data_IF_774264772784
#
_entry.id   IF_774264772784
#
_cell.length_a   1.000
_cell.length_b   1.000
_cell.length_c   1.000
_cell.angle_alpha   90.00
_cell.angle_beta   90.00
_cell.angle_gamma   90.00
#
_symmetry.space_group_name_H-M   'P 1'
#
loop_
_entity.id
_entity.type
_entity.pdbx_description
1 polymer ?
#
# COMPACT_ATOMS: atom_id res chain seq x y z
N UNK A 1 3.76 36.36 1.85
CA UNK A 1 3.36 35.21 1.51
C UNK A 1 2.68 35.52 -0.03
N UNK A 2 3.56 34.18 -0.80
CA UNK A 2 3.17 34.36 -2.04
C UNK A 2 1.49 34.14 -2.39
N UNK A 3 0.70 34.57 -2.87
CA UNK A 3 -0.83 34.52 -3.00
C UNK A 3 -0.58 32.98 -4.00
N UNK A 4 -1.64 31.83 -2.81
CA UNK A 4 -2.28 30.79 -3.42
C UNK A 4 -2.91 30.72 -4.64
N UNK A 5 -2.23 30.18 -6.03
CA UNK A 5 -3.25 30.50 -6.92
C UNK A 5 -4.17 29.05 -6.94
N UNK A 6 -5.28 29.12 -7.11
CA UNK A 6 -5.95 27.55 -7.14
C UNK A 6 -5.65 26.94 -8.39
N UNK A 7 -5.39 27.82 -9.89
CA UNK A 7 -5.86 27.43 -10.62
C UNK A 7 -4.42 26.25 -10.77
N UNK A 8 -3.40 26.36 -10.27
CA UNK A 8 -2.46 25.35 -9.90
C UNK A 8 -2.80 23.65 -9.85
N UNK A 9 -4.17 23.66 -8.98
CA UNK A 9 -4.39 22.55 -9.03
C UNK A 9 -5.60 21.58 -10.19
N UNK A 10 -5.86 23.20 -11.42
CA UNK A 10 -5.95 22.60 -12.94
C UNK A 10 -5.66 21.29 -13.59
N UNK A 11 -4.69 20.78 -13.17
CA UNK A 11 -4.28 19.57 -13.64
C UNK A 11 -4.67 18.34 -13.13
N UNK A 12 -4.79 18.40 -11.78
CA UNK A 12 -5.58 17.25 -10.70
C UNK A 12 -7.02 17.12 -11.08
N UNK A 13 -7.48 18.31 -10.96
CA UNK A 13 -8.68 18.44 -11.79
C UNK A 13 -8.96 17.64 -12.79
N UNK A 14 -8.42 18.15 -13.79
CA UNK A 14 -8.51 17.35 -15.30
C UNK A 14 -7.96 15.82 -15.19
N UNK A 15 -7.42 15.46 -14.43
CA UNK A 15 -6.79 14.06 -14.29
C UNK A 15 -8.40 13.58 -13.62
N UNK A 16 -8.62 13.89 -12.21
CA UNK A 16 -10.33 13.23 -12.02
C UNK A 16 -11.36 13.33 -12.86
N UNK A 17 -11.38 14.43 -13.75
CA UNK A 17 -12.89 14.15 -14.51
C UNK A 17 -12.68 13.34 -15.30
N UNK A 18 -11.58 12.91 -16.18
CA UNK A 18 -11.19 11.85 -16.79
C UNK A 18 -11.58 10.92 -16.50
N UNK A 19 -10.53 10.39 -15.77
CA UNK A 19 -10.69 9.32 -15.11
C UNK A 19 -11.74 8.57 -13.87
N UNK A 20 -12.32 9.51 -13.54
CA UNK A 20 -13.66 9.15 -12.94
C UNK A 20 -14.95 9.47 -13.96
N UNK A 21 -14.83 10.37 -15.21
CA UNK A 21 -15.94 10.88 -15.36
C UNK A 21 -15.43 9.48 -16.72
N UNK A 22 -14.82 9.58 -17.34
CA UNK A 22 -14.78 7.92 -18.40
C UNK A 22 -15.30 6.69 -17.58
N UNK A 23 -14.60 6.34 -15.96
CA UNK A 23 -14.74 5.31 -15.54
C UNK A 23 -16.47 5.03 -15.21
N UNK A 24 -17.25 6.13 -14.70
CA UNK A 24 -18.28 6.03 -14.46
C UNK A 24 -19.37 5.93 -15.93
N UNK A 25 -18.83 6.35 -16.58
CA UNK A 25 -19.58 6.36 -17.90
C UNK A 25 -19.33 5.01 -19.16
N UNK A 26 -18.50 4.62 -18.73
CA UNK A 26 -17.64 3.25 -19.34
C UNK A 26 -18.99 2.20 -18.08
N UNK A 27 -18.72 2.44 -17.03
CA UNK A 27 -18.88 1.05 -16.03
C UNK A 27 -20.78 1.18 -16.38
N UNK A 28 -21.59 2.67 -15.67
CA UNK A 28 -23.17 2.70 -15.35
C UNK A 28 -23.70 3.29 -16.71
N UNK A 29 -22.96 4.12 -17.93
CA UNK A 29 -23.45 4.51 -19.53
C UNK A 29 -23.69 3.56 -19.99
N UNK A 30 -22.20 2.55 -20.69
CA UNK A 30 -22.38 1.41 -21.53
C UNK A 30 -22.42 0.40 -21.06
N UNK A 31 -22.30 0.26 -19.66
CA UNK A 31 -22.52 -1.32 -18.96
C UNK A 31 -21.24 -1.96 -19.07
N UNK A 32 -20.16 -1.56 -19.19
CA UNK A 32 -18.80 -2.78 -19.55
C UNK A 32 -18.38 -2.87 -18.46
N UNK A 33 -18.32 -4.07 -18.34
CA UNK A 33 -17.51 -4.77 -16.93
C UNK A 33 -16.24 -4.12 -17.08
N UNK A 34 -16.17 -4.44 -15.45
CA UNK A 34 -14.45 -3.61 -15.30
C UNK A 34 -13.95 -1.87 -15.76
N UNK A 35 -14.81 -1.24 -15.99
CA UNK A 35 -15.26 0.12 -16.80
C UNK A 35 -14.12 0.63 -16.44
N UNK A 36 -13.35 1.29 -15.38
CA UNK A 36 -12.26 1.65 -14.82
C UNK A 36 -10.65 1.12 -15.14
N UNK A 37 -10.91 -0.46 -15.10
CA UNK A 37 -9.59 -0.74 -16.28
C UNK A 37 -9.39 -0.86 -17.61
N UNK A 38 -10.58 -0.43 -18.48
CA UNK A 38 -10.30 -0.03 -19.10
C UNK A 38 -10.08 0.98 -19.64
N UNK A 39 -9.59 2.38 -19.23
CA UNK A 39 -8.58 3.49 -19.17
C UNK A 39 -7.38 3.09 -18.50
N UNK A 40 -6.56 3.53 -19.44
CA UNK A 40 -4.91 3.48 -18.81
C UNK A 40 -4.69 4.70 -18.10
N UNK A 41 -5.12 4.69 -17.02
CA UNK A 41 -4.59 5.67 -15.96
C UNK A 41 -3.39 6.72 -15.99
N UNK A 42 -2.29 5.77 -16.54
CA UNK A 42 -1.08 6.61 -17.55
C UNK A 42 -1.57 7.45 -18.69
N UNK A 43 -2.59 7.24 -19.61
CA UNK A 43 -3.13 8.17 -20.54
C UNK A 43 -3.57 9.45 -20.09
N UNK A 44 -4.75 9.33 -18.80
CA UNK A 44 -5.38 10.48 -18.04
C UNK A 44 -4.23 10.99 -17.13
N UNK A 45 -2.29 10.40 -16.97
CA UNK A 45 -2.06 11.19 -16.01
C UNK A 45 -1.34 11.84 -17.31
N UNK A 46 -0.85 11.24 -18.39
CA UNK A 46 -0.34 12.32 -19.34
C UNK A 46 -1.14 13.41 -20.56
N UNK A 47 -2.26 12.87 -20.00
CA UNK A 47 -3.10 14.67 -21.10
C UNK A 47 -2.83 15.59 -19.45
N UNK A 48 -3.17 14.83 -18.21
CA UNK A 48 -3.05 16.11 -16.85
C UNK A 48 -1.71 16.66 -16.63
N UNK A 49 -0.77 16.02 -16.95
CA UNK A 49 1.05 16.69 -17.29
C UNK A 49 0.77 17.78 -18.43
N UNK A 50 0.23 17.19 -19.97
CA UNK A 50 0.12 18.41 -20.97
C UNK A 50 -0.57 19.34 -20.59
N UNK A 51 -1.79 19.55 -20.00
CA UNK A 51 -2.23 20.99 -19.30
C UNK A 51 -1.59 21.34 -18.17
N UNK A 52 -0.74 20.57 -17.31
CA UNK A 52 0.30 21.41 -16.86
C UNK A 52 1.70 22.36 -16.78
N UNK A 53 1.83 21.47 -18.24
CA UNK A 53 2.83 22.24 -19.15
C UNK A 53 2.13 23.58 -20.12
N UNK A 54 0.73 23.64 -20.50
CA UNK A 54 0.22 24.67 -21.10
C UNK A 54 -0.10 25.74 -20.19
N UNK A 55 -0.21 25.18 -18.93
CA UNK A 55 -0.75 26.52 -17.66
C UNK A 55 0.23 27.52 -17.43
N UNK A 56 1.41 27.19 -17.38
CA UNK A 56 2.05 28.02 -17.05
C UNK A 56 3.34 28.88 -18.73
N UNK A 57 2.39 29.40 -18.87
CA UNK A 57 3.10 30.24 -20.67
C UNK A 57 4.38 31.22 -19.96
N UNK A 58 4.69 31.37 -18.75
CA UNK A 58 6.03 31.96 -18.61
C UNK A 58 7.10 31.82 -18.61
N UNK A 59 7.04 30.15 -17.98
CA UNK A 59 8.12 29.54 -18.53
C UNK A 59 8.59 29.16 -19.58
N UNK A 60 9.42 28.52 -20.15
CA UNK A 60 10.19 28.35 -21.26
C UNK A 60 10.01 26.63 -20.95
N UNK A 61 10.07 25.93 -22.38
CA UNK A 61 9.51 24.35 -21.92
C UNK A 61 11.46 23.77 -21.32
N UNK A 62 11.83 24.55 -21.53
CA UNK A 62 13.31 23.83 -20.72
C UNK A 62 13.20 24.22 -18.97
N UNK A 63 12.81 25.34 -19.07
CA UNK A 63 12.48 25.41 -17.21
C UNK A 63 11.50 24.56 -16.54
N UNK A 64 10.55 24.17 -17.60
CA UNK A 64 9.50 23.38 -17.30
C UNK A 64 9.92 22.06 -17.08
N UNK A 65 10.99 21.64 -17.89
CA UNK A 65 11.33 20.61 -17.79
C UNK A 65 12.21 20.26 -16.61
N UNK A 66 13.10 21.05 -16.11
CA UNK A 66 13.73 21.06 -14.95
C UNK A 66 13.09 20.80 -14.01
N UNK A 67 11.83 21.67 -13.62
CA UNK A 67 11.06 21.17 -12.93
C UNK A 67 10.38 20.29 -12.60
N UNK A 68 10.16 19.49 -13.29
CA UNK A 68 9.63 18.23 -13.35
C UNK A 68 10.64 16.76 -12.90
N UNK A 69 12.18 17.72 -13.46
CA UNK A 69 12.98 16.68 -13.21
C UNK A 69 13.36 17.08 -11.35
N UNK A 70 13.33 18.34 -11.06
CA UNK A 70 13.49 18.56 -9.33
C UNK A 70 12.35 17.52 -8.74
N UNK A 71 11.03 17.69 -9.47
CA UNK A 71 9.88 16.81 -8.66
C UNK A 71 9.96 15.59 -8.72
N UNK A 72 10.75 14.63 -9.97
CA UNK A 72 11.35 13.51 -9.84
C UNK A 72 12.23 12.79 -9.06
N UNK A 73 13.31 14.05 -9.00
CA UNK A 73 14.90 13.83 -8.23
C UNK A 73 14.03 14.08 -6.70
N UNK A 74 13.25 14.23 -5.98
CA UNK A 74 12.43 14.17 -4.72
C UNK A 74 12.61 12.94 -4.15
N UNK A 75 13.31 13.11 -2.53
CA UNK A 75 13.86 12.16 -2.08
C UNK A 75 12.74 10.83 -1.52
N UNK A 76 11.66 11.13 -1.72
CA UNK A 76 10.34 10.48 -1.26
C UNK A 76 9.78 9.57 -2.37
N UNK A 77 10.07 10.11 -3.84
CA UNK A 77 9.19 9.93 -5.03
C UNK A 77 10.58 8.73 -5.49
N UNK A 78 11.86 9.21 -5.22
CA UNK A 78 13.38 7.68 -5.87
C UNK A 78 13.02 6.79 -4.89
N UNK A 79 12.74 7.09 -3.58
CA UNK A 79 12.88 6.16 -2.74
C UNK A 79 11.73 4.91 -3.08
N UNK A 80 10.62 5.86 -3.56
CA UNK A 80 8.86 5.00 -3.58
C UNK A 80 9.33 4.16 -5.12
N UNK A 81 10.08 4.34 -5.97
CA UNK A 81 10.75 3.82 -6.74
C UNK A 81 11.75 2.52 -6.58
N UNK A 82 12.19 2.82 -6.25
CA UNK A 82 13.50 1.82 -5.31
C UNK A 82 12.72 0.88 -4.64
N UNK A 83 11.72 1.19 -3.95
CA UNK A 83 10.88 0.49 -2.85
C UNK A 83 10.17 -0.75 -4.04
N UNK A 84 9.59 -0.28 -5.03
CA UNK A 84 9.12 -0.76 -6.35
C UNK A 84 9.19 -2.00 -7.04
N UNK A 85 10.74 -1.15 -7.45
CA UNK A 85 11.89 -2.17 -7.89
C UNK A 85 12.49 -3.11 -6.98
N UNK A 86 12.55 -3.09 -5.93
CA UNK A 86 13.09 -3.97 -5.18
C UNK A 86 12.36 -5.25 -4.40
N UNK A 87 10.55 -4.50 -4.56
CA UNK A 87 9.75 -5.57 -4.43
C UNK A 87 9.20 -6.41 -5.84
N UNK A 88 9.62 -5.99 -6.88
CA UNK A 88 9.68 -6.54 -8.10
C UNK A 88 10.29 -7.66 -8.30
N UNK A 89 11.18 -7.72 -7.73
CA UNK A 89 12.65 -7.88 -7.74
C UNK A 89 12.48 -9.49 -6.98
N UNK A 90 12.39 -8.75 -5.38
CA UNK A 90 12.04 -9.55 -4.59
C UNK A 90 10.96 -11.20 -4.99
N UNK A 91 9.67 -10.71 -5.94
CA UNK A 91 8.99 -11.25 -6.41
C UNK A 91 9.38 -12.07 -7.19
N UNK A 92 9.94 -11.52 -7.59
CA UNK A 92 10.74 -12.51 -9.07
C UNK A 92 12.01 -13.95 -9.12
N UNK A 93 12.12 -13.15 -7.78
CA UNK A 93 13.16 -14.23 -6.93
C UNK A 93 12.41 -15.15 -6.50
N UNK A 94 11.74 -14.75 -5.38
CA UNK A 94 11.29 -15.39 -4.73
C UNK A 94 10.19 -16.67 -4.92
N UNK A 95 9.41 -15.75 -6.30
CA UNK A 95 8.28 -16.59 -7.08
C UNK A 95 7.26 -17.11 -6.10
N UNK A 96 6.33 -17.21 -6.99
CA UNK A 96 5.14 -18.08 -6.40
C UNK A 96 5.12 -18.97 -5.68
N UNK A 97 5.65 -19.90 -5.65
CA UNK A 97 5.65 -21.43 -4.32
C UNK A 97 6.13 -20.55 -3.23
N UNK A 98 7.07 -19.54 -2.65
CA UNK A 98 7.03 -18.90 -1.65
C UNK A 98 5.64 -18.50 -1.42
N UNK A 99 5.07 -17.22 -1.97
CA UNK A 99 3.81 -16.54 -1.40
C UNK A 99 2.44 -18.06 -1.11
N UNK A 100 2.21 -18.63 -2.04
CA UNK A 100 1.62 -20.45 -2.20
C UNK A 100 2.03 -21.23 -0.82
N UNK A 101 3.63 -21.40 -0.77
CA UNK A 101 3.85 -21.87 1.23
C UNK A 101 3.87 -21.08 2.16
N UNK A 102 3.74 -19.62 1.86
CA UNK A 102 3.10 -19.02 3.61
C UNK A 102 1.72 -19.21 3.58
N UNK A 103 0.85 -18.92 2.78
CA UNK A 103 -0.71 -19.09 2.59
C UNK A 103 -1.13 -20.60 2.75
N UNK A 104 -0.24 -21.63 2.69
CA UNK A 104 -0.70 -23.15 2.57
C UNK A 104 -0.27 -23.33 4.31
N UNK A 105 0.97 -23.22 4.90
CA UNK A 105 1.24 -22.92 6.44
C UNK A 105 -0.12 -22.27 6.60
N UNK A 106 -0.20 -21.07 6.60
CA UNK A 106 -1.46 -20.63 7.75
C UNK A 106 -2.63 -20.77 7.84
N UNK A 107 -3.08 -21.44 6.48
CA UNK A 107 -4.20 -22.99 6.18
C UNK A 107 -3.99 -24.20 6.91
N UNK A 108 -2.53 -24.57 6.82
CA UNK A 108 -2.74 -25.90 7.99
C UNK A 108 -2.73 -25.69 9.31
N UNK A 109 -2.63 -24.51 10.06
CA UNK A 109 -2.54 -23.73 11.18
C UNK A 109 -4.27 -23.40 11.72
N UNK A 110 -4.51 -22.78 11.19
CA UNK A 110 -6.04 -21.39 11.52
C UNK A 110 -6.96 -22.27 10.52
N UNK A 111 -7.58 -21.70 11.05
CA UNK A 111 -9.31 -22.51 10.29
C UNK A 111 -9.47 -21.74 9.30
N UNK A 112 -9.93 -21.52 8.30
CA UNK A 112 -10.15 -20.50 6.89
C UNK A 112 -10.97 -19.54 6.84
N UNK A 113 -12.18 -19.92 7.78
CA UNK A 113 -12.76 -18.73 8.54
C UNK A 113 -11.58 -17.45 8.99
N UNK A 114 -10.87 -18.08 9.55
CA UNK A 114 -9.75 -16.85 10.51
C UNK A 114 -8.96 -16.29 9.74
N UNK A 115 -8.51 -16.66 8.39
CA UNK A 115 -6.96 -16.35 7.43
C UNK A 115 -7.28 -14.94 7.34
N UNK A 116 -8.24 -14.52 6.55
CA UNK A 116 -7.87 -13.11 6.28
C UNK A 116 -8.09 -12.27 7.63
N UNK A 117 -8.61 -12.73 8.84
CA UNK A 117 -8.25 -12.05 9.81
C UNK A 117 -7.15 -12.02 9.89
N UNK A 118 -6.26 -12.93 10.34
CA UNK A 118 -4.84 -13.47 10.44
C UNK A 118 -4.12 -12.22 9.46
N UNK A 119 -4.39 -12.55 8.29
CA UNK A 119 -3.72 -11.59 7.16
C UNK A 119 -3.79 -10.21 7.36
N UNK A 120 -4.87 -9.54 7.71
CA UNK A 120 -4.96 -8.15 8.75
C UNK A 120 -4.12 -8.34 9.76
N UNK A 121 -3.97 -9.26 10.67
CA UNK A 121 -3.13 -8.63 12.14
C UNK A 121 -1.63 -8.92 11.47
N UNK A 122 -1.29 -9.51 10.58
CA UNK A 122 -0.06 -9.79 10.32
C UNK A 122 0.27 -8.70 9.62
N UNK A 123 -0.36 -8.01 8.77
CA UNK A 123 0.22 -6.58 8.21
C UNK A 123 0.31 -5.48 9.16
N UNK A 124 -0.83 -5.55 9.96
CA UNK A 124 -0.45 -4.36 11.22
C UNK A 124 1.41 -4.34 11.53
N UNK A 125 1.59 -5.92 12.53
CA UNK A 125 2.38 -5.94 13.11
C UNK A 125 3.71 -5.99 11.71
N UNK A 126 3.99 -6.40 10.65
CA UNK A 126 4.66 -6.14 10.19
C UNK A 126 4.81 -4.68 9.59
N UNK A 127 3.77 -4.19 8.75
CA UNK A 127 3.92 -2.54 8.98
C UNK A 127 4.19 -1.72 9.96
N UNK A 128 3.65 -2.03 11.16
CA UNK A 128 4.53 -1.13 12.79
C UNK A 128 6.06 -1.22 12.41
N UNK A 129 6.45 -2.36 12.44
CA UNK A 129 7.73 -3.12 12.43
C UNK A 129 8.62 -2.43 11.17
N UNK A 130 8.25 -2.39 9.90
CA UNK A 130 8.71 -1.68 8.77
C UNK A 130 9.04 -0.46 8.96
N UNK A 131 7.73 0.01 9.22
CA UNK A 131 7.61 1.40 8.94
C UNK A 131 7.68 2.21 7.68
N UNK A 132 6.46 0.95 6.78
CA UNK A 132 5.86 1.52 5.91
C UNK A 132 4.90 0.45 5.46
N UNK A 133 4.10 1.58 5.12
CA UNK A 133 2.72 1.00 4.93
C UNK A 133 2.73 0.03 3.09
N UNK A 134 3.68 0.74 2.23
CA UNK A 134 3.80 0.45 0.87
C UNK A 134 4.85 -0.76 0.83
N UNK A 135 5.87 -0.78 1.68
CA UNK A 135 6.78 -2.10 1.46
C UNK A 135 5.74 -3.53 1.81
N UNK A 136 5.16 -2.89 3.36
CA UNK A 136 3.92 -4.04 3.82
C UNK A 136 3.07 -4.87 2.69
N UNK A 137 2.33 -3.73 1.89
CA UNK A 137 1.46 -4.34 0.41
C UNK A 137 1.81 -4.84 -0.24
N UNK A 138 2.80 -4.40 -0.33
CA UNK A 138 4.21 -5.37 -1.60
C UNK A 138 4.61 -6.53 -0.94
N UNK A 139 4.81 -6.77 -0.20
CA UNK A 139 5.64 -7.85 0.66
C UNK A 139 4.40 -8.99 0.99
N UNK A 140 3.16 -8.03 1.79
CA UNK A 140 2.04 -8.81 1.97
C UNK A 140 0.90 -9.59 1.05
N UNK A 141 0.99 -8.47 0.31
CA UNK A 141 -0.53 -8.77 -1.09
C UNK A 141 -0.08 -10.13 -2.03
N UNK A 142 1.47 -10.73 -2.27
CA UNK A 142 1.79 -12.01 -3.28
C UNK A 142 0.90 -13.14 -2.37
N UNK A 143 0.67 -12.96 -0.95
CA UNK A 143 0.17 -14.11 -0.03
C UNK A 143 -1.01 -14.39 -0.16
N UNK A 144 -2.19 -12.99 -0.18
CA UNK A 144 -3.03 -12.97 -0.12
C UNK A 144 -3.74 -13.49 -1.51
N UNK A 145 -3.17 -13.48 -2.66
CA UNK A 145 -3.67 -14.20 -3.73
C UNK A 145 -3.89 -15.71 -3.66
N UNK A 146 -2.97 -16.47 -3.49
CA UNK A 146 -3.18 -17.62 -3.35
C UNK A 146 -4.06 -18.57 -2.22
N UNK A 147 -4.14 -17.52 -0.95
CA UNK A 147 -4.98 -17.74 0.43
C UNK A 147 -6.61 -17.13 -0.47
N UNK A 148 -6.79 -16.47 -0.99
CA UNK A 148 -8.00 -16.14 -1.98
C UNK A 148 -8.54 -16.78 -2.51
N UNK A 149 -7.75 -17.47 -3.31
CA UNK A 149 -8.16 -19.10 -4.20
C UNK A 149 -8.19 -20.23 -2.77
N UNK A 150 -7.55 -20.57 -1.98
CA UNK A 150 -7.50 -22.19 -1.44
C UNK A 150 -8.51 -21.78 -0.31
N UNK A 151 -8.99 -20.87 0.18
CA UNK A 151 -10.08 -20.46 1.14
C UNK A 151 -11.47 -20.19 0.17
N UNK A 152 -11.91 -19.59 -0.78
CA UNK A 152 -13.09 -18.74 -1.50
C UNK A 152 -13.45 -18.04 -1.35
N UNK A 153 -12.29 -17.15 -0.51
CA UNK A 153 -12.68 -15.56 -0.64
C UNK A 153 -12.42 -14.61 -1.59
N UNK A 154 -12.93 -13.89 -1.38
CA UNK A 154 -12.76 -12.64 -2.45
C UNK A 154 -11.33 -12.13 -2.44
N UNK A 155 -10.63 -12.11 -3.65
CA UNK A 155 -9.39 -11.49 -3.72
C UNK A 155 -9.13 -9.95 -3.14
N UNK A 156 -10.20 -9.04 -3.94
CA UNK A 156 -10.54 -7.62 -3.35
C UNK A 156 -10.44 -7.77 -2.02
N UNK A 157 -11.48 -8.48 -1.37
CA UNK A 157 -11.54 -8.70 0.44
C UNK A 157 -10.24 -9.03 0.94
N UNK A 158 -9.26 -9.62 0.32
CA UNK A 158 -7.43 -10.21 0.99
C UNK A 158 -6.97 -9.37 1.08
N UNK A 159 -7.23 -8.63 -0.34
CA UNK A 159 -5.93 -7.49 -0.40
C UNK A 159 -6.43 -6.21 0.07
N UNK A 160 -7.60 -6.06 0.68
CA UNK A 160 -8.50 -4.90 1.58
C UNK A 160 -7.92 -4.98 2.71
N UNK A 161 -7.67 -6.22 3.44
CA UNK A 161 -7.15 -6.40 4.83
C UNK A 161 -5.55 -6.52 4.89
N UNK A 162 -5.12 -6.51 3.78
CA UNK A 162 -3.80 -6.29 3.83
C UNK A 162 -3.20 -4.92 3.93
N UNK A 163 -4.26 -3.94 3.21
CA UNK A 163 -4.10 -2.35 3.08
C UNK A 163 -4.30 -1.88 4.38
N UNK A 164 -5.20 -2.32 4.61
CA UNK A 164 -5.86 -2.11 6.22
C UNK A 164 -5.43 -1.97 7.12
N UNK A 165 -4.25 -3.06 7.49
CA UNK A 165 -2.99 -3.67 8.75
C UNK A 165 -2.33 -2.71 8.62
N UNK A 166 -1.82 -2.58 6.72
CA UNK A 166 -0.59 -2.20 6.62
C UNK A 166 -0.42 -0.73 7.09
N UNK A 167 -1.80 -0.13 6.58
CA UNK A 167 -2.06 1.40 6.94
C UNK A 167 -1.75 1.62 8.55
N UNK A 168 -2.76 0.74 9.16
CA UNK A 168 -2.81 0.90 11.02
C UNK A 168 -1.46 0.93 11.61
N UNK A 169 -0.30 0.06 10.92
CA UNK A 169 0.72 -0.50 11.28
C UNK A 169 1.84 0.98 10.90
N UNK A 170 1.51 1.44 9.56
CA UNK A 170 2.74 2.40 8.94
C UNK A 170 2.35 3.62 9.70
N UNK A 171 0.91 4.19 10.76
CA UNK A 171 0.52 5.44 11.56
C UNK A 171 0.93 5.10 13.14
N UNK A 172 1.16 3.81 13.38
CA UNK A 172 1.57 3.71 14.98
C UNK A 172 3.39 3.72 14.28
N UNK A 173 3.75 3.24 13.81
CA UNK A 173 5.62 2.98 13.72
C UNK A 173 6.17 4.77 14.14
N UNK A 174 7.18 4.74 15.04
CA UNK A 174 8.47 5.39 15.35
C UNK A 174 9.11 5.72 14.30
N UNK A 175 9.07 4.41 13.23
CA UNK A 175 10.24 4.40 12.49
C UNK A 175 9.73 4.89 11.28
N UNK A 176 8.34 5.45 10.79
CA UNK A 176 7.92 5.55 9.50
C UNK A 176 8.25 7.19 9.23
N UNK A 177 8.53 7.31 7.68
CA UNK A 177 9.42 8.04 7.11
C UNK A 177 8.28 9.28 6.98
N UNK A 178 6.85 8.62 6.88
CA UNK A 178 6.14 9.78 6.39
C UNK A 178 5.44 10.16 8.11
N UNK A 179 5.51 9.83 9.07
CA UNK A 179 5.61 9.81 10.51
C UNK A 179 6.38 11.04 11.20
N UNK A 180 8.06 10.45 10.57
CA UNK A 180 8.72 11.22 11.16
C UNK A 180 8.88 12.61 10.50
N UNK A 181 7.77 12.75 9.38
CA UNK A 181 8.38 14.39 8.38
C UNK A 181 7.11 14.80 8.79
N UNK A 182 6.45 14.56 9.19
CA UNK A 182 4.63 15.18 9.58
C UNK A 182 5.22 15.80 11.08
N UNK A 183 6.17 14.96 11.90
CA UNK A 183 6.49 15.44 13.32
C UNK A 183 6.83 16.62 13.04
N UNK A 184 8.05 16.07 12.01
CA UNK A 184 9.48 17.24 12.22
C UNK A 184 8.54 18.65 11.80
N UNK A 185 7.85 18.44 10.74
CA UNK A 185 6.90 19.51 9.86
C UNK A 185 6.60 20.48 10.81
N UNK A 186 5.70 19.56 11.86
CA UNK A 186 4.99 20.39 12.59
C UNK A 186 5.59 20.52 14.20
N UNK A 187 6.87 20.31 14.17
CA UNK A 187 7.66 20.23 15.36
C UNK A 187 6.89 19.89 16.72
N UNK A 188 6.44 18.72 16.72
CA UNK A 188 6.11 17.85 17.69
C UNK A 188 6.81 16.88 17.73
N UNK A 189 6.94 16.53 18.88
CA UNK A 189 7.30 14.81 19.78
C UNK A 189 6.66 13.46 19.44
N UNK A 190 7.75 12.72 18.63
CA UNK A 190 6.94 11.24 18.20
C UNK A 190 6.76 10.84 19.14
N UNK A 191 6.29 10.63 20.34
CA UNK A 191 6.23 10.40 21.24
C UNK A 191 4.60 10.95 21.48
N UNK A 192 4.13 12.31 21.27
CA UNK A 192 2.73 13.27 21.22
C UNK A 192 2.18 12.49 20.06
N UNK A 193 2.82 12.31 19.16
CA UNK A 193 1.37 12.06 17.76
C UNK A 193 1.61 10.05 18.33
N UNK A 194 2.65 9.79 18.51
CA UNK A 194 2.03 8.21 18.56
C UNK A 194 0.90 8.21 20.04
N UNK A 195 0.59 8.66 20.81
CA UNK A 195 -0.17 8.57 21.66
C UNK A 195 -1.41 9.41 20.98
N UNK A 196 -1.53 10.04 20.33
CA UNK A 196 -2.90 10.78 19.57
C UNK A 196 -3.16 9.79 18.79
N UNK A 197 -2.36 9.05 17.73
CA UNK A 197 -2.66 8.54 16.52
C UNK A 197 -3.15 7.29 17.54
N UNK A 198 -2.97 6.76 18.26
CA UNK A 198 -3.33 5.46 19.14
C UNK A 198 -4.45 5.87 19.60
N UNK A 199 -4.89 6.71 20.07
CA UNK A 199 -6.51 7.05 20.41
C UNK A 199 -7.47 6.68 19.55
N UNK A 200 -7.12 7.08 18.17
CA UNK A 200 -7.81 7.27 16.57
C UNK A 200 -7.65 6.02 16.08
N UNK A 201 -6.30 5.59 15.84
CA UNK A 201 -5.87 4.07 14.91
C UNK A 201 -6.39 2.83 15.67
N UNK A 202 -6.29 2.93 16.85
CA UNK A 202 -6.62 2.05 17.47
C UNK A 202 -7.97 1.21 16.99
N UNK A 203 -9.47 2.19 17.87
CA UNK A 203 -10.82 2.18 17.48
C UNK A 203 -10.90 1.80 16.38
N UNK A 204 -10.42 2.04 15.03
CA UNK A 204 -10.79 2.31 13.85
C UNK A 204 -9.85 0.57 13.30
N UNK A 205 -8.84 0.04 13.76
CA UNK A 205 -8.65 -0.86 13.16
C UNK A 205 -9.32 -2.09 14.30
N UNK A 206 -9.93 -2.11 15.04
CA UNK A 206 -10.73 -3.14 16.19
C UNK A 206 -11.84 -2.84 15.02
N UNK A 207 -12.66 -1.92 15.16
CA UNK A 207 -13.92 -1.93 13.73
C UNK A 207 -13.59 -2.61 12.31
N UNK A 208 -11.93 -2.38 11.93
CA UNK A 208 -12.13 -2.89 11.04
C UNK A 208 -11.29 -4.94 10.69
N UNK A 209 -11.33 -4.46 12.05
CA UNK A 209 -11.24 -6.07 12.30
C UNK A 209 -12.52 -7.00 12.71
N UNK A 210 -13.36 -6.44 13.85
CA UNK A 210 -14.54 -6.74 13.85
C UNK A 210 -15.40 -7.26 12.44
N UNK A 211 -15.35 -6.21 11.62
CA UNK A 211 -16.19 -5.86 9.86
C UNK A 211 -15.31 -7.24 9.34
N UNK A 212 -14.24 -7.45 8.94
CA UNK A 212 -13.30 -8.62 8.55
C UNK A 212 -13.82 -9.83 8.95
N UNK A 213 -14.21 -9.81 10.86
CA UNK A 213 -14.28 -11.39 11.40
C UNK A 213 -15.56 -11.25 11.05
N UNK A 214 -16.55 -10.45 10.93
CA UNK A 214 -17.97 -10.48 10.75
C UNK A 214 -18.42 -11.01 9.07
N UNK A 215 -17.96 -10.35 8.29
CA UNK A 215 -17.61 -10.73 7.15
C UNK A 215 -17.10 -12.16 6.55
N UNK A 216 -15.78 -12.56 7.32
CA UNK A 216 -15.12 -13.93 7.23
C UNK A 216 -16.13 -15.07 7.50
N UNK A 217 -16.56 -14.53 8.25
CA UNK A 217 -17.32 -16.07 9.69
C UNK A 217 -18.94 -16.13 8.26
N UNK A 218 -19.07 -14.71 8.04
CA UNK A 218 -20.46 -15.40 7.31
C UNK A 218 -20.66 -15.39 5.54
N UNK A 219 -19.23 -15.62 5.42
CA UNK A 219 -19.19 -16.07 3.97
C UNK A 219 -18.93 -17.52 3.73
N UNK A 220 -20.27 -17.96 3.05
CA UNK A 220 -19.96 -19.35 3.06
C UNK A 220 -18.46 -20.46 2.36
N UNK A 221 -18.01 -20.70 3.04
CA UNK A 221 -16.71 -21.41 2.55
C UNK A 221 -17.35 -22.88 1.87
N UNK A 222 -17.64 -22.96 0.53
CA UNK A 222 -18.22 -23.69 -0.21
C UNK A 222 -17.07 -25.74 0.01
N UNK A 223 -15.87 -25.03 0.03
CA UNK A 223 -14.88 -26.10 0.40
C UNK A 223 -14.09 -25.91 1.02
N UNK A 224 -12.95 -27.56 2.07
CA UNK A 224 -11.88 -27.48 3.08
C UNK A 224 -11.03 -26.80 1.69
N UNK A 225 -10.22 -25.94 1.92
CA UNK A 225 -9.28 -25.53 1.75
C UNK A 225 -8.39 -26.58 1.21
N UNK A 226 -7.88 -26.89 0.14
CA UNK A 226 -7.11 -27.18 -0.93
C UNK A 226 -5.87 -26.90 -0.29
N UNK A 227 -5.24 -27.27 0.56
CA UNK A 227 -3.61 -27.38 1.47
C UNK A 227 -2.74 -28.08 0.63
N UNK A 228 -2.13 -27.61 -0.38
CA UNK A 228 -1.22 -28.07 -1.08
C UNK A 228 0.04 -28.35 -0.32
N UNK A 229 0.88 -29.32 -0.51
CA UNK A 229 2.47 -29.37 0.21
C UNK A 229 3.19 -28.05 0.01
N UNK A 230 4.00 -27.44 1.36
CA UNK A 230 4.28 -26.27 1.52
C UNK A 230 5.67 -26.60 1.76
N UNK A 231 6.70 -25.98 1.28
CA UNK A 231 8.26 -25.90 1.72
C UNK A 231 8.12 -24.75 2.66
N UNK A 232 8.99 -25.29 3.72
CA UNK A 232 9.35 -24.25 4.89
C UNK A 232 10.65 -23.23 4.35
N UNK A 233 11.48 -24.02 3.24
CA UNK A 233 12.48 -22.82 3.11
C UNK A 233 12.15 -21.98 2.41
N UNK A 234 11.13 -22.13 1.33
CA UNK A 234 10.71 -21.09 0.75
C UNK A 234 9.92 -20.07 1.42
N UNK A 235 9.35 -20.22 2.32
CA UNK A 235 9.08 -18.87 3.53
C UNK A 235 10.35 -18.18 4.06
N UNK A 236 11.10 -18.77 4.37
CA UNK A 236 12.16 -17.90 4.98
C UNK A 236 12.47 -16.38 4.06
N UNK A 237 12.35 -16.02 3.02
CA UNK A 237 12.58 -15.06 2.58
C UNK A 237 11.74 -14.06 3.29
N UNK A 238 10.32 -14.43 3.53
CA UNK A 238 9.19 -13.73 3.82
C UNK A 238 9.79 -13.11 5.14
N UNK A 239 9.88 -14.15 5.70
CA UNK A 239 10.69 -13.64 7.75
C UNK A 239 11.95 -12.87 7.39
N UNK A 240 12.88 -13.04 6.24
CA UNK A 240 14.32 -12.40 6.81
C UNK A 240 13.69 -10.41 5.87
N UNK A 241 12.91 -10.88 5.08
CA UNK A 241 12.84 -9.15 4.35
C UNK A 241 12.13 -8.03 5.68
N UNK A 242 10.98 -8.71 6.23
CA UNK A 242 10.74 -7.54 7.43
C UNK A 242 12.00 -7.48 8.70
N UNK A 243 12.47 -8.85 8.93
CA UNK A 243 13.63 -8.66 9.95
C UNK A 243 14.88 -7.67 9.67
N UNK A 244 15.44 -7.77 8.04
CA UNK A 244 16.46 -7.07 7.82
C UNK A 244 16.38 -5.65 7.94
N UNK A 245 14.86 -5.46 7.23
CA UNK A 245 14.43 -4.00 7.21
C UNK A 245 14.73 -3.71 8.26
N UNK A 246 13.95 -4.05 9.29
CA UNK A 246 13.59 -3.30 10.35
C UNK A 246 15.41 -3.29 11.17
N UNK A 247 16.27 -4.23 11.26
CA UNK A 247 17.28 -3.63 11.31
C UNK A 247 18.61 -2.92 10.98
N UNK A 248 18.38 -2.13 9.50
CA UNK A 248 18.39 -1.67 9.08
C UNK A 248 18.51 -0.38 9.05
N UNK A 249 16.66 0.39 9.33
CA UNK A 249 16.39 1.49 9.82
C UNK A 249 16.51 1.62 11.65
N UNK A 250 16.25 0.72 12.18
CA UNK A 250 16.74 0.94 13.57
C UNK A 250 18.32 1.77 13.34
N UNK A 251 19.00 1.54 13.10
CA UNK A 251 20.51 1.72 12.88
C UNK A 251 20.67 3.12 12.03
N UNK A 252 20.00 3.71 11.03
CA UNK A 252 19.55 4.58 10.68
C UNK A 252 19.30 6.24 11.39
N UNK A 253 17.98 5.55 11.87
CA UNK A 253 17.27 6.45 12.96
C UNK A 253 18.12 6.52 14.31
N UNK A 254 19.02 5.66 14.63
CA UNK A 254 19.87 6.18 15.61
C UNK A 254 21.37 6.67 15.87
N UNK A 255 21.36 7.13 14.18
CA UNK A 255 22.25 7.94 13.49
C UNK A 255 21.73 8.95 13.70
N UNK A 256 20.74 9.85 13.43
CA UNK A 256 20.05 10.72 13.13
C UNK A 256 19.44 11.42 14.38
N UNK A 257 19.74 10.97 15.77
CA UNK A 257 19.24 11.19 17.11
C UNK A 257 20.63 11.58 18.06
N UNK A 258 21.59 11.73 17.53
CA UNK A 258 22.75 12.06 17.70
C UNK A 258 23.44 13.45 16.65
#
# INVERSE_FOLDING_TARGET
>A
MKKSNPIALLPIGVFLVIYLGLGLLFKYGLKINMGFYNIPIVVAFLIALLVACLQNRELSFDAKLELMGHGIGDKNIVTMILIFMAAGIFVGVVGRSSAESVAYLLLSHVPSQYSVVILFVVSCFVSLAMGTSVGTITLITPIAAPLAVATGFSLPFCVASVIGGAMFGDNLSFISDTTIAACNGQGCQMKDKFRENFKIALPAALLSLAVILIISLNTPIEQFPIIKEYNLIQIIPYILVPVSYTHLRAHETGRNLV
#
